data_IF_549880212055
#
_entry.id   IF_549880212055
#
_cell.length_a   1.000
_cell.length_b   1.000
_cell.length_c   1.000
_cell.angle_alpha   90.00
_cell.angle_beta   90.00
_cell.angle_gamma   90.00
#
_symmetry.space_group_name_H-M   'P 1'
#
loop_
_entity.id
_entity.type
_entity.pdbx_description
1 polymer ?
#
# COMPACT_ATOMS: atom_id res chain seq x y z
N UNK A 1 -17.70 8.74 17.69
CA UNK A 1 -17.75 7.72 16.93
C UNK A 1 -16.49 7.06 15.98
N UNK A 2 -16.34 6.26 16.01
CA UNK A 2 -14.68 5.62 15.21
C UNK A 2 -15.25 5.41 14.04
N UNK A 3 -14.97 6.30 12.99
CA UNK A 3 -14.34 6.00 11.83
C UNK A 3 -13.62 5.14 11.56
N UNK A 4 -14.10 3.96 10.81
CA UNK A 4 -13.25 2.75 9.93
C UNK A 4 -13.20 3.13 8.97
N UNK A 5 -12.46 3.51 8.70
CA UNK A 5 -11.25 3.67 7.19
C UNK A 5 -11.46 2.60 6.44
N UNK A 6 -11.75 2.29 4.89
CA UNK A 6 -11.34 1.46 4.51
C UNK A 6 -10.06 1.13 3.90
N UNK A 7 -9.23 0.46 4.49
CA UNK A 7 -7.85 0.47 4.42
C UNK A 7 -7.64 -0.85 2.72
N UNK A 8 -6.39 -0.13 1.86
CA UNK A 8 -6.31 -1.03 0.77
C UNK A 8 -5.66 -2.54 0.80
N UNK A 9 -4.34 -2.18 1.61
CA UNK A 9 -3.84 -3.19 1.82
C UNK A 9 -3.59 -3.41 3.25
N UNK A 10 -2.48 -4.68 3.35
CA UNK A 10 -2.36 -4.95 4.99
C UNK A 10 -1.13 -5.35 5.36
N UNK A 11 -0.32 -5.94 6.74
CA UNK A 11 1.15 -6.35 6.08
C UNK A 11 0.96 -7.90 5.99
N UNK A 12 1.91 -8.03 5.18
CA UNK A 12 1.80 -9.15 4.37
C UNK A 12 1.43 -9.53 2.57
N UNK A 13 0.72 -8.22 2.26
CA UNK A 13 0.23 -7.89 1.04
C UNK A 13 1.43 -8.10 0.05
N UNK A 14 1.66 -8.50 -0.90
CA UNK A 14 2.49 -8.88 -2.10
C UNK A 14 1.70 -7.69 -3.16
N UNK A 15 2.56 -6.18 -3.66
CA UNK A 15 2.46 -5.32 -4.32
C UNK A 15 3.36 -5.00 -5.61
N UNK A 16 2.91 -4.47 -6.49
CA UNK A 16 3.53 -4.02 -7.97
C UNK A 16 3.42 -2.63 -8.26
N UNK A 17 4.17 -1.83 -8.69
CA UNK A 17 3.82 -0.32 -9.13
C UNK A 17 3.76 -0.39 -10.58
N UNK A 18 2.44 -0.25 -11.06
CA UNK A 18 2.09 -0.37 -12.75
C UNK A 18 3.22 0.63 -13.75
N UNK A 19 3.42 1.61 -12.75
CA UNK A 19 4.33 2.75 -13.32
C UNK A 19 5.67 2.61 -13.12
N UNK A 20 6.04 1.52 -12.30
CA UNK A 20 7.43 1.89 -12.00
C UNK A 20 7.65 0.38 -11.83
N UNK A 21 7.57 -0.88 -12.96
CA UNK A 21 7.93 -1.90 -12.70
C UNK A 21 9.32 -2.09 -12.19
N UNK A 22 10.43 -0.90 -12.85
CA UNK A 22 11.44 -1.43 -12.07
C UNK A 22 11.58 -1.50 -10.76
N UNK A 23 10.64 -1.36 -9.72
CA UNK A 23 10.90 -1.46 -8.35
C UNK A 23 10.14 -3.02 -8.34
N UNK A 24 9.92 -4.27 -9.13
CA UNK A 24 9.50 -5.22 -8.79
C UNK A 24 8.57 -5.77 -7.76
N UNK A 25 8.61 -6.71 -7.37
CA UNK A 25 7.75 -7.11 -6.31
C UNK A 25 7.77 -6.26 -5.06
N UNK A 26 7.20 -5.98 -3.74
CA UNK A 26 7.55 -5.26 -2.95
C UNK A 26 6.35 -6.04 -1.81
N UNK A 27 6.38 -6.09 -0.71
CA UNK A 27 6.15 -6.79 0.26
C UNK A 27 5.69 -5.57 1.48
N UNK A 28 4.26 -5.57 1.86
CA UNK A 28 4.16 -4.53 2.68
C UNK A 28 4.14 -5.30 4.32
N UNK A 29 5.33 -4.32 4.49
CA UNK A 29 6.08 -4.94 6.22
C UNK A 29 5.48 -4.46 7.63
N UNK A 30 4.86 -2.89 7.03
CA UNK A 30 4.12 -2.15 8.04
C UNK A 30 2.75 -1.60 7.07
N UNK A 31 1.78 -1.50 8.63
CA UNK A 31 0.41 -0.83 8.83
C UNK A 31 0.44 0.07 9.42
N UNK A 32 0.16 1.62 9.55
CA UNK A 32 -0.26 2.42 10.56
C UNK A 32 -1.30 2.69 10.71
N UNK A 33 -2.31 3.34 11.18
CA UNK A 33 -3.75 3.85 10.87
C UNK A 33 -3.73 4.63 12.52
N UNK A 34 -3.82 5.69 12.52
CA UNK A 34 -4.24 6.46 13.29
C UNK A 34 -5.76 6.85 13.82
N UNK A 35 -6.14 6.33 15.28
CA UNK A 35 -7.63 6.44 15.30
C UNK A 35 -7.72 7.97 15.61
N UNK A 36 -6.80 8.81 15.54
CA UNK A 36 -7.56 10.79 15.70
C UNK A 36 -8.04 10.95 14.42
N UNK A 37 -8.68 11.83 14.43
CA UNK A 37 -9.21 12.81 13.20
C UNK A 37 -8.00 13.38 12.75
N UNK A 38 -7.97 13.49 11.58
CA UNK A 38 -6.96 13.96 10.98
C UNK A 38 -5.43 12.92 10.83
N UNK A 39 -5.73 11.84 11.67
CA UNK A 39 -4.13 11.29 11.80
C UNK A 39 -3.71 10.36 10.28
N UNK A 40 -2.95 9.70 10.62
CA UNK A 40 -2.27 8.84 9.23
C UNK A 40 -2.75 7.84 9.05
N UNK A 41 -3.10 7.35 8.08
CA UNK A 41 -3.30 6.08 7.63
C UNK A 41 -2.20 5.61 6.36
N UNK A 42 -0.93 4.98 6.30
CA UNK A 42 -0.10 4.51 6.06
C UNK A 42 0.58 3.00 5.85
N UNK A 43 1.18 2.67 4.79
CA UNK A 43 2.05 1.26 4.79
C UNK A 43 3.37 1.72 4.58
N UNK A 44 4.31 0.90 4.52
CA UNK A 44 5.55 0.58 4.70
C UNK A 44 5.50 -0.49 3.57
N UNK A 45 6.26 -0.41 2.35
CA UNK A 45 6.40 -1.61 1.59
C UNK A 45 8.14 -1.48 0.92
N UNK A 46 9.33 -2.65 0.70
CA UNK A 46 9.65 -3.31 1.07
C UNK A 46 9.79 -3.69 -0.36
N UNK A 47 10.30 -3.54 -1.54
CA UNK A 47 10.72 -3.82 -2.96
C UNK A 47 12.29 -4.32 -3.25
N UNK A 48 12.23 -4.94 -4.23
CA UNK A 48 12.91 -5.51 -4.35
C UNK A 48 14.28 -5.18 -5.19
N UNK A 49 14.00 -3.48 -5.21
CA UNK A 49 14.66 -2.45 -5.51
C UNK A 49 15.60 -2.43 -4.20
N UNK A 50 15.37 -2.85 -3.19
CA UNK A 50 16.01 -2.80 -2.19
C UNK A 50 15.43 -1.72 -1.18
N UNK A 51 14.44 -0.25 -1.96
CA UNK A 51 14.04 0.80 -1.85
C UNK A 51 12.60 0.56 -0.12
N UNK A 52 12.64 1.05 0.82
CA UNK A 52 11.35 0.94 1.56
C UNK A 52 10.61 2.66 0.77
N UNK A 53 9.48 2.01 0.91
CA UNK A 53 9.04 3.56 0.53
C UNK A 53 7.08 3.36 1.30
N UNK A 54 7.04 5.10 1.45
CA UNK A 54 5.85 4.53 2.75
C UNK A 54 4.57 4.89 1.47
N UNK A 55 3.51 4.57 1.70
CA UNK A 55 2.27 5.35 1.10
C UNK A 55 0.89 5.10 1.48
N UNK A 56 -0.02 6.11 1.30
CA UNK A 56 -1.22 6.49 2.31
C UNK A 56 -2.27 5.12 1.59
N UNK A 57 -2.74 4.89 3.01
CA UNK A 57 -2.90 3.56 2.76
C UNK A 57 -4.78 3.94 2.70
N UNK A 58 -5.16 5.17 2.75
CA UNK A 58 -6.65 5.24 3.09
C UNK A 58 -7.05 5.16 1.71
N UNK A 59 -8.36 3.98 1.02
CA UNK A 59 -9.09 4.12 0.39
C UNK A 59 -10.31 5.18 0.20
N UNK A 60 -10.32 6.01 1.04
CA UNK A 60 -11.03 7.42 0.91
C UNK A 60 -9.90 8.10 0.16
N UNK A 61 -9.25 8.48 0.71
CA UNK A 61 -8.29 9.40 0.09
C UNK A 61 -8.09 9.52 -1.02
N UNK A 62 -8.04 10.48 -1.87
CA UNK A 62 -7.53 11.06 -3.12
C UNK A 62 -6.02 10.19 -3.55
N UNK A 63 -5.26 10.57 -2.18
CA UNK A 63 -4.30 10.20 -2.37
C UNK A 63 -3.67 8.81 -2.06
N UNK A 64 -4.68 7.52 -2.19
CA UNK A 64 -4.69 6.35 -1.83
C UNK A 64 -3.58 5.87 -2.52
N UNK A 65 -2.46 5.07 -2.32
CA UNK A 65 -1.65 4.27 -3.27
C UNK A 65 -2.24 3.30 -4.29
N UNK A 66 -3.65 2.81 -4.17
CA UNK A 66 -4.00 2.44 -5.15
C UNK A 66 -4.32 3.49 -6.58
N UNK A 67 -4.73 4.97 -6.14
CA UNK A 67 -4.67 5.40 -7.37
C UNK A 67 -3.13 6.06 -7.72
N UNK A 68 -2.37 5.74 -7.59
CA UNK A 68 -0.86 6.29 -7.66
C UNK A 68 -0.38 5.22 -8.24
N UNK A 69 -1.01 3.83 -8.55
CA UNK A 69 -0.66 2.78 -9.38
C UNK A 69 -0.16 1.46 -8.73
N UNK A 70 -0.20 1.33 -7.36
CA UNK A 70 -0.06 0.48 -6.35
C UNK A 70 -1.18 -0.63 -6.76
N UNK A 71 -1.02 -1.88 -7.28
CA UNK A 71 -1.86 -2.78 -7.41
C UNK A 71 -1.19 -4.32 -6.14
N UNK A 72 -1.81 -5.23 -5.70
CA UNK A 72 -1.89 -6.40 -5.06
C UNK A 72 -1.41 -7.71 -6.17
N UNK A 73 -1.02 -8.18 -6.11
CA UNK A 73 -0.17 -9.10 -6.97
C UNK A 73 -0.24 -10.87 -6.16
N UNK A 74 0.33 -11.96 -6.58
CA UNK A 74 0.95 -12.84 -6.37
C UNK A 74 2.41 -13.11 -6.35
N UNK A 75 2.83 -13.92 -5.84
CA UNK A 75 4.20 -14.18 -5.65
C UNK A 75 5.24 -14.25 -7.22
N UNK A 76 4.11 -14.04 -8.09
CA UNK A 76 5.07 -14.31 -9.45
C UNK A 76 4.41 -12.52 -9.86
N UNK A 77 3.98 -11.79 -9.46
CA UNK A 77 3.97 -10.66 -9.68
C UNK A 77 2.79 -10.16 -10.50
N UNK A 78 1.79 -11.49 -10.49
CA UNK A 78 0.09 -10.96 -11.06
C UNK A 78 -0.55 -10.47 -10.51
N UNK A 79 -1.12 -9.37 -10.94
CA UNK A 79 -2.15 -8.33 -9.72
C UNK A 79 -3.30 -9.34 -10.27
N UNK A 80 -3.81 -9.31 -8.95
CA UNK A 80 -5.23 -9.71 -8.65
C UNK A 80 -6.24 -8.83 -9.59
N UNK A 81 -7.48 -9.13 -9.91
CA UNK A 81 -8.43 -8.36 -11.06
C UNK A 81 -9.42 -8.27 -9.96
#
# INVERSE_FOLDING_TARGET
>A
MKHYRKLFLKTGDLVVHIHYPQWGIGEVVESTESVLAGGGCYVKVIFEDGDLRIFNNDLESEWCCYYFGIRRCDENGKIYR
#
